data_IF_209857614599
#
_entry.id   IF_209857614599
#
_cell.length_a   1.000
_cell.length_b   1.000
_cell.length_c   1.000
_cell.angle_alpha   90.00
_cell.angle_beta   90.00
_cell.angle_gamma   90.00
#
_symmetry.space_group_name_H-M   'P 1'
#
loop_
_entity.id
_entity.type
_entity.pdbx_description
1 polymer ?
#
# COMPACT_ATOMS: atom_id res chain seq x y z
N UNK A 1 37.02 -26.70 -10.56
CA UNK A 1 36.60 -28.20 -10.58
C UNK A 1 35.38 -28.45 -9.93
N UNK A 2 34.26 -27.84 -10.55
CA UNK A 2 32.86 -28.46 -9.37
C UNK A 2 32.29 -29.82 -9.06
N UNK A 3 33.31 -30.83 -9.47
CA UNK A 3 33.47 -31.71 -8.85
C UNK A 3 33.56 -32.36 -7.39
N UNK A 4 34.23 -31.66 -6.70
CA UNK A 4 35.05 -32.06 -5.84
C UNK A 4 34.26 -31.17 -4.04
N UNK A 5 32.98 -30.43 -5.11
CA UNK A 5 32.37 -29.35 -3.87
C UNK A 5 31.08 -29.99 -3.25
N UNK A 6 31.42 -30.05 -2.44
CA UNK A 6 30.14 -30.47 -1.18
C UNK A 6 28.73 -29.50 -1.22
N UNK A 7 27.79 -30.12 -1.25
CA UNK A 7 26.66 -29.05 -1.13
C UNK A 7 26.33 -28.25 -0.07
N UNK A 8 27.01 -28.79 1.41
CA UNK A 8 26.81 -28.28 2.60
C UNK A 8 27.87 -27.66 2.97
N UNK A 9 29.29 -27.50 1.84
CA UNK A 9 29.82 -26.02 2.25
C UNK A 9 29.47 -25.40 0.89
N UNK A 10 28.32 -25.32 -0.12
CA UNK A 10 27.99 -24.20 -0.62
C UNK A 10 27.23 -23.53 -0.24
N UNK A 11 25.92 -23.82 0.81
CA UNK A 11 25.25 -23.54 1.48
C UNK A 11 25.82 -22.82 2.83
N UNK A 12 26.66 -23.45 3.65
CA UNK A 12 27.74 -22.83 4.37
C UNK A 12 28.02 -21.45 4.32
N UNK A 13 28.62 -21.48 3.17
CA UNK A 13 29.07 -20.24 2.04
C UNK A 13 28.05 -19.13 2.67
N UNK A 14 26.58 -19.79 1.70
CA UNK A 14 25.76 -18.63 1.56
C UNK A 14 25.71 -18.06 2.65
N UNK A 15 25.99 -18.67 3.96
CA UNK A 15 25.34 -18.35 5.09
C UNK A 15 26.01 -17.51 6.21
N UNK A 16 27.51 -17.87 5.50
CA UNK A 16 28.66 -16.75 6.18
C UNK A 16 28.51 -15.78 5.34
N UNK A 17 28.40 -15.22 3.99
CA UNK A 17 28.09 -13.90 3.33
C UNK A 17 26.75 -13.31 3.94
N UNK A 18 25.40 -14.24 4.61
CA UNK A 18 24.33 -13.27 5.20
C UNK A 18 24.69 -12.67 6.07
N UNK A 19 25.59 -13.75 6.83
CA UNK A 19 25.81 -13.46 8.26
C UNK A 19 26.69 -11.99 8.33
N UNK A 20 27.73 -12.09 7.30
CA UNK A 20 28.87 -11.02 7.46
C UNK A 20 27.72 -9.45 6.94
N UNK A 21 26.64 -9.98 5.92
CA UNK A 21 25.84 -8.64 6.08
C UNK A 21 24.28 -8.47 7.18
N UNK A 22 24.40 -8.90 8.32
CA UNK A 22 23.79 -8.76 9.62
C UNK A 22 22.21 -9.36 9.09
N UNK A 23 22.55 -10.17 8.26
CA UNK A 23 20.59 -10.95 8.35
C UNK A 23 20.64 -11.71 9.41
N UNK A 24 19.77 -11.63 10.31
CA UNK A 24 19.06 -12.07 10.91
C UNK A 24 18.94 -13.70 10.34
N UNK A 25 19.58 -14.44 10.78
CA UNK A 25 19.61 -16.02 10.84
C UNK A 25 18.23 -16.96 11.18
N UNK A 26 17.62 -17.65 10.14
CA UNK A 26 16.09 -18.07 10.52
C UNK A 26 16.22 -19.64 11.14
N UNK A 27 16.70 -20.27 12.54
CA UNK A 27 16.68 -21.77 12.87
C UNK A 27 16.65 -22.56 11.81
N UNK A 28 15.64 -22.44 10.89
CA UNK A 28 15.14 -23.35 9.93
C UNK A 28 16.14 -23.83 8.62
N UNK A 29 16.84 -23.08 8.71
CA UNK A 29 17.46 -22.87 7.44
C UNK A 29 18.81 -23.89 8.13
N UNK A 30 19.37 -23.88 9.22
CA UNK A 30 20.17 -24.43 9.69
C UNK A 30 20.16 -26.09 10.10
N UNK A 31 18.31 -26.36 9.96
CA UNK A 31 17.65 -27.59 9.58
C UNK A 31 17.78 -28.09 8.25
N UNK A 32 17.53 -26.83 7.25
CA UNK A 32 17.82 -27.83 5.64
C UNK A 32 19.58 -28.22 5.85
N UNK A 33 20.32 -27.32 6.25
CA UNK A 33 21.72 -27.86 5.68
C UNK A 33 22.02 -29.07 6.68
N UNK A 34 21.31 -29.70 7.60
CA UNK A 34 21.78 -30.61 8.21
C UNK A 34 21.31 -32.07 7.29
N UNK A 35 19.69 -31.88 6.85
CA UNK A 35 19.00 -32.32 6.52
C UNK A 35 19.92 -32.93 4.76
N UNK A 36 20.37 -31.69 4.15
CA UNK A 36 21.06 -31.67 3.06
C UNK A 36 22.64 -32.50 3.07
N UNK A 37 23.13 -32.30 4.57
CA UNK A 37 24.68 -33.34 4.90
C UNK A 37 24.24 -34.30 5.30
N UNK A 38 22.98 -34.83 5.47
CA UNK A 38 22.46 -35.95 5.56
C UNK A 38 22.58 -36.92 4.32
N UNK A 39 21.72 -36.63 3.49
CA UNK A 39 21.13 -36.97 2.36
C UNK A 39 23.08 -37.24 1.57
N UNK A 40 23.91 -36.00 1.20
CA UNK A 40 24.99 -35.82 1.32
C UNK A 40 25.97 -36.90 1.77
N UNK A 41 25.88 -37.08 3.02
CA UNK A 41 26.99 -38.49 3.81
C UNK A 41 25.90 -39.88 3.02
N UNK A 42 24.35 -40.21 2.87
CA UNK A 42 23.65 -41.29 2.54
C UNK A 42 24.00 -41.51 0.81
N UNK A 43 24.17 -40.32 0.62
CA UNK A 43 24.42 -40.48 -1.46
C UNK A 43 26.43 -41.11 -1.25
N UNK A 44 26.72 -40.51 -0.78
CA UNK A 44 28.64 -40.87 -0.71
C UNK A 44 28.38 -42.30 -0.06
N UNK A 45 27.60 -42.68 0.85
CA UNK A 45 27.77 -44.00 1.71
C UNK A 45 26.99 -45.15 0.56
N UNK A 46 26.92 -44.91 -0.64
CA UNK A 46 26.21 -45.96 -1.43
C UNK A 46 27.25 -46.04 -2.78
N UNK A 47 27.78 -44.84 -2.95
CA UNK A 47 28.40 -44.51 -4.11
C UNK A 47 29.28 -43.47 -3.84
N UNK A 48 30.50 -43.63 -3.08
CA UNK A 48 32.12 -42.84 -3.35
C UNK A 48 32.15 -41.88 -4.07
N UNK A 49 31.76 -42.11 -5.63
CA UNK A 49 32.22 -41.20 -6.16
C UNK A 49 30.95 -40.15 -6.68
N UNK A 50 29.85 -40.67 -6.28
CA UNK A 50 29.11 -39.38 -6.53
C UNK A 50 28.90 -38.11 -6.56
N UNK A 51 29.10 -36.95 -7.52
CA UNK A 51 29.06 -35.89 -7.67
C UNK A 51 27.58 -35.61 -7.49
N UNK A 52 26.92 -34.87 -6.39
CA UNK A 52 25.58 -34.50 -6.06
C UNK A 52 25.09 -33.14 -6.56
N UNK A 53 25.73 -32.03 -7.08
CA UNK A 53 25.81 -30.81 -7.74
C UNK A 53 25.43 -31.68 -9.67
N UNK A 54 26.12 -32.01 -9.86
CA UNK A 54 25.80 -32.87 -10.84
C UNK A 54 24.33 -33.90 -11.08
N UNK A 55 24.26 -34.37 -10.25
CA UNK A 55 23.23 -35.40 -10.70
C UNK A 55 21.78 -34.25 -9.92
N UNK A 56 22.54 -33.35 -9.28
CA UNK A 56 20.43 -32.57 -8.97
C UNK A 56 20.52 -30.72 -10.63
N UNK A 57 22.00 -31.49 -11.30
CA UNK A 57 21.60 -30.53 -12.32
C UNK A 57 20.87 -30.41 -13.23
N UNK A 58 20.21 -31.84 -13.67
CA UNK A 58 18.80 -31.56 -14.57
C UNK A 58 17.48 -31.27 -14.30
N UNK A 59 17.37 -31.20 -12.89
CA UNK A 59 16.01 -31.09 -11.72
C UNK A 59 16.53 -29.23 -11.68
N UNK A 60 17.71 -29.01 -11.01
CA UNK A 60 17.76 -27.23 -11.22
C UNK A 60 17.58 -26.51 -12.21
N UNK A 61 18.02 -27.29 -13.73
CA UNK A 61 17.96 -26.55 -15.30
C UNK A 61 16.41 -26.89 -15.51
N UNK A 62 15.98 -27.51 -15.41
CA UNK A 62 14.41 -27.65 -15.37
C UNK A 62 13.46 -26.73 -14.93
N UNK A 63 13.94 -26.76 -13.22
CA UNK A 63 13.16 -25.75 -12.42
C UNK A 63 13.33 -24.11 -12.86
N UNK A 64 14.25 -23.82 -13.01
CA UNK A 64 14.41 -22.45 -13.92
C UNK A 64 14.38 -22.47 -15.05
N UNK A 65 13.94 -23.19 -15.92
CA UNK A 65 13.43 -22.99 -17.16
C UNK A 65 11.69 -22.71 -16.95
N UNK A 66 11.21 -23.37 -15.93
CA UNK A 66 9.74 -23.23 -15.38
C UNK A 66 9.28 -22.25 -14.89
N UNK A 67 9.89 -21.87 -14.20
CA UNK A 67 9.70 -20.58 -12.94
C UNK A 67 10.25 -19.53 -13.12
N UNK A 68 11.55 -19.35 -14.07
CA UNK A 68 12.08 -18.24 -14.05
C UNK A 68 12.64 -18.33 -15.84
N UNK A 69 11.49 -19.00 -16.59
CA UNK A 69 11.74 -18.93 -17.82
C UNK A 69 11.05 -17.89 -18.49
N UNK A 70 11.01 -17.14 -19.84
CA UNK A 70 10.67 -15.96 -20.24
C UNK A 70 9.52 -16.54 -20.55
N UNK A 71 8.79 -17.92 -21.23
CA UNK A 71 7.44 -17.95 -20.41
C UNK A 71 6.88 -18.01 -19.62
N UNK A 72 7.26 -18.41 -18.14
CA UNK A 72 6.64 -17.85 -17.06
C UNK A 72 6.47 -16.22 -16.89
N UNK A 73 7.91 -15.65 -17.41
CA UNK A 73 7.54 -14.07 -17.20
C UNK A 73 6.60 -13.51 -17.90
N UNK A 74 6.37 -13.60 -19.29
CA UNK A 74 5.58 -13.13 -20.27
C UNK A 74 3.75 -13.95 -20.00
N UNK A 75 3.82 -15.29 -19.24
CA UNK A 75 2.45 -15.20 -18.79
C UNK A 75 2.08 -14.76 -17.49
N UNK A 76 3.15 -14.28 -16.24
CA UNK A 76 3.16 -13.20 -15.52
C UNK A 76 2.42 -11.91 -16.10
N UNK A 77 3.41 -11.22 -16.46
CA UNK A 77 3.05 -10.30 -17.33
C UNK A 77 1.48 -9.78 -18.14
N UNK A 78 1.37 -11.15 -18.63
CA UNK A 78 -0.11 -11.04 -19.28
C UNK A 78 -1.28 -10.93 -18.60
N UNK A 79 -1.01 -11.84 -17.09
CA UNK A 79 -2.11 -11.84 -16.21
C UNK A 79 -2.61 -10.37 -15.93
N UNK A 80 -1.34 -9.79 -15.24
CA UNK A 80 -1.15 -8.45 -14.64
C UNK A 80 -1.56 -7.63 -15.06
N UNK A 81 -1.30 -7.76 -16.81
CA UNK A 81 -1.97 -6.77 -17.56
C UNK A 81 -3.60 -6.63 -17.86
N UNK A 82 -3.70 -8.16 -17.82
CA UNK A 82 -5.43 -8.23 -17.54
C UNK A 82 -5.99 -7.86 -16.63
N UNK A 83 -5.43 -7.86 -15.08
CA UNK A 83 -5.66 -7.99 -14.30
C UNK A 83 -5.84 -6.29 -13.70
N UNK A 84 -4.87 -5.77 -14.40
CA UNK A 84 -4.78 -4.21 -14.22
C UNK A 84 -6.31 -3.62 -15.45
N UNK A 85 -6.30 -3.87 -16.58
CA UNK A 85 -7.15 -3.96 -17.30
C UNK A 85 -8.81 -3.61 -16.83
N UNK A 86 -8.81 -5.02 -16.16
CA UNK A 86 -10.41 -5.16 -15.59
C UNK A 86 -10.26 -4.68 -14.05
N UNK A 87 -9.73 -3.84 -13.41
CA UNK A 87 -9.49 -2.45 -12.62
C UNK A 87 -9.75 -1.43 -13.23
N UNK A 88 -9.85 -0.82 -14.43
CA UNK A 88 -9.93 0.74 -14.83
C UNK A 88 -11.30 0.47 -14.65
N UNK A 89 -12.40 0.32 -15.02
CA UNK A 89 -13.67 0.58 -14.68
C UNK A 89 -13.91 1.23 -13.70
N UNK A 90 -13.60 0.37 -12.77
CA UNK A 90 -13.71 0.50 -10.88
C UNK A 90 -13.05 1.90 -11.03
N UNK A 91 -11.80 1.96 -11.57
CA UNK A 91 -10.95 3.31 -11.22
C UNK A 91 -12.00 4.40 -12.00
N UNK A 92 -12.66 4.62 -12.85
CA UNK A 92 -13.36 5.20 -13.88
C UNK A 92 -14.62 5.48 -13.04
N UNK A 93 -15.43 5.06 -12.34
CA UNK A 93 -16.45 4.56 -11.52
C UNK A 93 -16.40 5.41 -10.38
N UNK A 94 -15.26 5.33 -9.31
CA UNK A 94 -14.28 6.16 -8.58
C UNK A 94 -14.15 7.83 -8.88
N UNK A 95 -13.41 8.04 -9.58
CA UNK A 95 -13.34 9.63 -10.69
C UNK A 95 -14.48 9.65 -10.45
N UNK A 96 -15.41 9.54 -11.57
CA UNK A 96 -16.57 10.21 -11.55
C UNK A 96 -17.55 10.10 -10.30
N UNK A 97 -17.13 9.50 -9.31
CA UNK A 97 -17.81 9.76 -7.96
C UNK A 97 -17.68 11.08 -7.15
N UNK A 98 -16.37 11.44 -7.41
CA UNK A 98 -15.53 12.18 -6.73
C UNK A 98 -15.41 13.57 -7.87
N UNK A 99 -15.53 13.35 -8.91
CA UNK A 99 -15.81 14.52 -9.52
C UNK A 99 -16.87 14.34 -10.57
N UNK A 100 -18.10 14.37 -10.47
CA UNK A 100 -19.16 14.42 -11.61
C UNK A 100 -19.24 15.08 -12.41
N UNK A 101 -19.50 15.06 -13.37
CA UNK A 101 -19.94 16.04 -14.70
C UNK A 101 -20.40 17.08 -14.89
N UNK A 102 -20.29 18.39 -15.11
CA UNK A 102 -21.17 19.60 -15.20
C UNK A 102 -22.70 19.22 -15.44
N UNK A 103 -23.58 18.85 -14.40
CA UNK A 103 -24.71 18.77 -15.08
C UNK A 103 -25.46 17.39 -14.02
N UNK A 104 -24.38 16.32 -13.86
CA UNK A 104 -24.96 15.23 -13.15
C UNK A 104 -24.70 15.77 -11.19
N UNK A 105 -25.48 16.85 -10.72
CA UNK A 105 -25.38 16.29 -9.55
C UNK A 105 -26.95 16.25 -9.02
N UNK A 106 -27.04 15.35 -8.30
CA UNK A 106 -28.88 15.05 -7.80
C UNK A 106 -29.44 16.02 -8.27
N UNK A 107 -30.83 16.13 -8.64
CA UNK A 107 -31.71 17.54 -8.21
C UNK A 107 -31.91 18.20 -6.98
N UNK A 108 -30.96 19.16 -6.69
CA UNK A 108 -31.31 20.16 -5.59
C UNK A 108 -32.25 19.82 -5.03
N UNK A 109 -32.47 19.19 -3.79
CA UNK A 109 -33.89 19.53 -3.36
C UNK A 109 -34.49 20.67 -3.19
N UNK A 110 -35.76 20.92 -3.94
CA UNK A 110 -36.10 21.95 -3.17
C UNK A 110 -36.16 22.90 -2.75
N UNK A 111 -35.14 23.85 -2.37
CA UNK A 111 -34.75 24.87 -1.35
C UNK A 111 -36.66 25.13 -0.84
N UNK A 112 -36.21 25.11 0.43
CA UNK A 112 -37.26 25.84 0.92
C UNK A 112 -37.33 27.61 1.12
N UNK A 113 -37.95 27.91 0.67
CA UNK A 113 -37.99 29.83 0.37
C UNK A 113 -38.05 30.17 1.90
N UNK A 114 -36.77 30.30 2.11
CA UNK A 114 -36.73 31.49 3.04
C UNK A 114 -37.92 32.39 3.28
N UNK A 115 -38.80 32.35 4.18
CA UNK A 115 -39.24 33.89 4.07
C UNK A 115 -38.79 34.75 4.75
N UNK A 116 -37.87 35.70 3.91
CA UNK A 116 -36.91 36.94 4.32
C UNK A 116 -37.91 38.11 4.89
N UNK A 117 -37.67 37.85 6.74
CA UNK A 117 -38.49 38.67 7.78
C UNK A 117 -37.65 39.84 7.46
N UNK A 118 -38.28 40.57 6.23
CA UNK A 118 -37.58 41.96 6.54
C UNK A 118 -37.52 42.82 7.63
N UNK A 119 -37.17 42.81 8.82
CA UNK A 119 -36.89 43.70 9.75
C UNK A 119 -37.06 44.88 9.41
N UNK A 120 -38.10 45.60 9.33
CA UNK A 120 -38.23 47.19 9.48
C UNK A 120 -38.53 47.66 10.62
N UNK A 121 -37.28 48.09 10.97
CA UNK A 121 -37.32 48.13 12.52
C UNK A 121 -36.51 49.64 12.65
N UNK A 122 -35.80 50.59 11.67
CA UNK A 122 -35.49 51.81 11.78
C UNK A 122 -36.03 52.57 13.01
N UNK A 123 -37.10 52.78 12.98
CA UNK A 123 -38.03 53.81 14.12
C UNK A 123 -37.31 53.21 15.29
N UNK A 124 -36.99 52.34 15.62
CA UNK A 124 -36.39 51.83 17.17
C UNK A 124 -35.43 52.31 17.38
N UNK A 125 -34.23 52.73 16.51
CA UNK A 125 -33.12 53.16 16.62
C UNK A 125 -33.51 54.91 16.70
N UNK A 126 -34.34 55.77 16.03
CA UNK A 126 -35.10 56.85 16.02
C UNK A 126 -35.59 56.96 17.69
N UNK A 127 -36.05 56.12 18.14
CA UNK A 127 -36.32 55.96 19.36
C UNK A 127 -35.21 55.71 20.79
N UNK A 128 -34.52 55.24 20.32
CA UNK A 128 -32.98 55.24 21.22
C UNK A 128 -32.37 56.29 21.22
N UNK A 129 -32.34 56.99 20.23
CA UNK A 129 -31.35 58.14 19.87
C UNK A 129 -32.29 59.60 20.47
N UNK A 130 -33.71 59.61 20.69
CA UNK A 130 -34.19 60.34 21.22
C UNK A 130 -34.13 60.36 22.48
N UNK A 131 -33.76 58.85 23.09
CA UNK A 131 -33.84 58.80 24.89
C UNK A 131 -32.78 59.03 25.30
N UNK A 132 -31.44 58.48 24.72
CA UNK A 132 -30.05 58.90 24.59
C UNK A 132 -29.80 60.47 24.30
N UNK A 133 -30.19 61.38 23.89
CA UNK A 133 -30.20 62.67 23.77
C UNK A 133 -31.36 63.21 24.58
N UNK A 134 -32.31 63.01 25.08
CA UNK A 134 -32.80 63.37 26.31
C UNK A 134 -32.40 63.09 27.99
N UNK A 135 -31.83 61.89 27.54
CA UNK A 135 -30.75 61.43 29.24
C UNK A 135 -29.57 62.67 29.28
N UNK A 136 -29.01 62.63 28.18
CA UNK A 136 -27.67 63.78 27.96
C UNK A 136 -28.19 65.41 28.21
N UNK A 137 -29.42 65.50 27.49
CA UNK A 137 -29.93 66.67 28.22
C UNK A 137 -30.34 66.47 30.20
N UNK A 138 -31.00 65.77 30.30
CA UNK A 138 -31.20 65.66 31.59
C UNK A 138 -30.44 65.91 33.10
N UNK A 139 -29.16 65.09 32.44
CA UNK A 139 -27.94 65.31 33.50
C UNK A 139 -26.74 66.31 33.04
N UNK A 140 -27.11 67.02 32.17
CA UNK A 140 -26.00 68.08 31.85
C UNK A 140 -27.26 69.37 32.82
N UNK A 141 -28.13 69.27 32.74
CA UNK A 141 -29.36 70.48 33.33
C UNK A 141 -28.84 69.90 35.11
N UNK A 142 -28.77 68.40 35.62
CA UNK A 142 -28.84 68.58 37.40
C UNK A 142 -27.13 68.54 37.85
N UNK A 143 -26.05 68.72 36.65
CA UNK A 143 -24.75 68.31 37.14
C UNK A 143 -24.00 69.73 36.70
N UNK A 144 -25.15 70.77 36.39
CA UNK A 144 -24.52 71.99 35.77
C UNK A 144 -25.09 73.67 36.73
#
# INVERSE_FOLDING_TARGET
PVKDMSIGMMLDSLFSITRDFDMVTQPHLLLLQKTMVMVEGVATSLNPDINLWEAAEPFVRDWIRGELGPEAMIADRLIEDFRTLTRLPELVRRIEAHYPAPGGAPPTMPLREIEVIRIGGGWRYGLVAVLAAAAGVVTTLLFG
#
